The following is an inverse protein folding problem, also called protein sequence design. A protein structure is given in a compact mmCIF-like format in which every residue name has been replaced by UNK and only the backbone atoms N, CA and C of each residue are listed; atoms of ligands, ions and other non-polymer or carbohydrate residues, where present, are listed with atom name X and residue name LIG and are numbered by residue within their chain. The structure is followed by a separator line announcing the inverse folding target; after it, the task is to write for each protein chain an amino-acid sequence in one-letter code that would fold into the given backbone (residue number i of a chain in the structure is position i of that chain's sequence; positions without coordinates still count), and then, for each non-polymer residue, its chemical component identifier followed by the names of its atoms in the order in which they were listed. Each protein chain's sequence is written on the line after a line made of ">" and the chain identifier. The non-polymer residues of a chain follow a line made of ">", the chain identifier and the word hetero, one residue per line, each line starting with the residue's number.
data_IF_741485090043
#
_entry.id   IF_741485090043
#
_cell.length_a   1.000
_cell.length_b   1.000
_cell.length_c   1.000
_cell.angle_alpha   90.00
_cell.angle_beta   90.00
_cell.angle_gamma   90.00
#
_symmetry.space_group_name_H-M   'P 1'
#
loop_
_entity.id
_entity.type
_entity.pdbx_description
1 polymer ?
#
# COMPACT_ATOMS: atom_id res chain seq x y z
N UNK A 1 1.79 0.14 -7.42
CA UNK A 1 0.88 0.95 -8.99
C UNK A 1 0.55 -0.02 -9.22
N UNK A 2 -1.29 0.19 -9.42
CA UNK A 2 -2.14 -0.80 -10.39
C UNK A 2 -1.53 -0.33 -11.93
N UNK A 3 -1.20 -1.36 -12.93
CA UNK A 3 -1.41 -1.10 -13.87
C UNK A 3 -2.14 -0.84 -14.89
N UNK A 4 -2.31 0.44 -15.24
CA UNK A 4 -3.13 1.13 -16.66
C UNK A 4 -3.17 -0.30 -17.72
N UNK A 5 -4.12 -1.52 -17.51
CA UNK A 5 -4.43 -2.22 -18.64
C UNK A 5 -5.35 -1.75 -19.79
N UNK A 6 -4.73 -2.07 -20.66
CA UNK A 6 -5.51 -2.54 -22.31
C UNK A 6 -6.93 -3.05 -21.96
N UNK A 7 -7.96 -2.56 -22.33
CA UNK A 7 -9.08 -2.71 -22.83
C UNK A 7 -9.36 -4.32 -23.78
N UNK A 8 -10.14 -4.93 -23.08
CA UNK A 8 -10.44 -6.41 -22.70
C UNK A 8 -10.51 -6.19 -24.89
N UNK A 9 -11.72 -5.51 -25.24
CA UNK A 9 -11.92 -4.93 -26.36
C UNK A 9 -10.81 -5.05 -27.43
N UNK A 10 -9.33 -4.09 -26.78
CA UNK A 10 -8.04 -4.21 -27.52
C UNK A 10 -6.93 -5.35 -27.55
N UNK A 11 -7.41 -6.12 -26.94
CA UNK A 11 -6.89 -7.69 -26.67
C UNK A 11 -7.64 -8.52 -27.54
N UNK A 12 -9.01 -8.02 -28.15
CA UNK A 12 -9.64 -9.03 -28.67
C UNK A 12 -10.66 -10.31 -28.17
N UNK A 13 -11.00 -9.94 -26.85
CA UNK A 13 -11.85 -10.55 -26.39
C UNK A 13 -13.17 -9.90 -25.94
N UNK A 14 -14.57 -10.34 -26.52
CA UNK A 14 -15.91 -9.76 -26.28
C UNK A 14 -16.04 -10.33 -24.71
N UNK A 15 -15.54 -9.51 -24.01
CA UNK A 15 -15.77 -9.75 -22.48
C UNK A 15 -16.47 -8.33 -21.64
N UNK A 16 -17.55 -8.41 -21.50
CA UNK A 16 -18.23 -6.98 -20.08
C UNK A 16 -16.51 -6.50 -19.58
N UNK A 17 -16.05 -5.30 -19.76
CA UNK A 17 -15.25 -4.50 -18.87
C UNK A 17 -15.18 -4.25 -17.47
N UNK A 18 -14.10 -4.16 -17.21
CA UNK A 18 -14.21 -4.43 -15.47
C UNK A 18 -14.07 -2.60 -15.34
N UNK A 19 -15.48 -2.00 -14.83
CA UNK A 19 -15.84 -1.25 -13.94
C UNK A 19 -15.29 -0.32 -13.08
N UNK A 20 -14.84 -1.95 -12.00
CA UNK A 20 -14.42 -1.53 -10.52
C UNK A 20 -13.72 0.01 -10.50
N UNK A 21 -13.86 1.19 -9.89
CA UNK A 21 -13.49 2.44 -9.70
C UNK A 21 -12.12 1.77 -8.27
N UNK A 22 -11.02 1.87 -8.75
CA UNK A 22 -10.18 1.43 -7.76
C UNK A 22 -9.53 2.82 -7.30
N UNK A 23 -9.32 3.02 -5.97
CA UNK A 23 -8.90 3.71 -5.19
C UNK A 23 -7.47 3.35 -4.96
N UNK A 24 -6.34 5.09 -5.00
CA UNK A 24 -4.79 4.69 -4.40
C UNK A 24 -5.08 3.88 -3.36
N UNK A 25 -3.91 3.15 -3.21
CA UNK A 25 -3.99 2.24 -1.40
C UNK A 25 -3.89 3.42 -0.24
N UNK A 26 -2.64 4.28 -0.28
CA UNK A 26 -2.67 5.42 0.30
C UNK A 26 -4.32 6.29 0.92
N UNK A 27 -4.75 6.65 -0.34
CA UNK A 27 -6.20 7.17 -0.18
C UNK A 27 -7.51 6.20 0.46
N UNK A 28 -6.92 4.79 -0.09
CA UNK A 28 -8.33 3.92 0.60
C UNK A 28 -8.16 3.76 2.06
N UNK A 29 -6.16 3.65 2.51
CA UNK A 29 -6.19 3.53 3.83
C UNK A 29 -6.52 4.49 4.55
N UNK A 30 -6.24 5.64 4.60
CA UNK A 30 -6.78 7.06 5.15
C UNK A 30 -8.42 6.91 5.23
N UNK A 31 -9.43 6.55 4.39
CA UNK A 31 -10.60 6.32 4.70
C UNK A 31 -11.21 5.60 5.67
N UNK A 32 -9.96 4.73 6.10
CA UNK A 32 -10.45 3.22 6.93
C UNK A 32 -11.00 3.90 8.53
N UNK A 33 -11.81 3.26 9.04
CA UNK A 33 -11.85 3.73 10.54
C UNK A 33 -10.46 3.54 11.19
N UNK A 34 -11.04 4.17 12.50
CA UNK A 34 -9.41 4.23 12.97
C UNK A 34 -8.87 2.90 13.49
N UNK A 35 -9.78 2.05 14.02
CA UNK A 35 -9.63 0.39 14.31
C UNK A 35 -8.79 -0.06 13.09
N UNK A 36 -9.39 -0.13 11.87
CA UNK A 36 -8.86 -1.01 11.14
C UNK A 36 -7.36 -0.49 10.86
N UNK A 37 -7.06 0.87 10.97
CA UNK A 37 -6.07 1.30 10.41
C UNK A 37 -4.75 1.25 11.65
N UNK A 38 -5.53 1.28 12.74
CA UNK A 38 -4.77 0.67 14.29
C UNK A 38 -4.04 -0.72 14.19
N UNK A 39 -4.87 -1.60 13.93
CA UNK A 39 -5.02 -2.92 13.50
C UNK A 39 -3.90 -3.47 12.43
N UNK A 40 -4.00 -2.71 11.63
CA UNK A 40 -2.99 -3.11 9.91
C UNK A 40 -1.27 -2.15 10.23
N UNK A 41 -1.41 -1.16 11.46
CA UNK A 41 -0.15 -0.51 11.60
C UNK A 41 0.63 -1.16 12.36
N UNK A 42 -0.27 -1.63 13.55
CA UNK A 42 -0.11 -1.92 15.04
C UNK A 42 -0.37 -0.52 15.63
N UNK A 43 -0.34 -0.78 16.95
CA UNK A 43 -0.72 0.50 18.11
C UNK A 43 0.95 1.74 18.00
N UNK A 44 1.77 1.10 18.05
CA UNK A 44 3.16 2.11 17.71
C UNK A 44 3.20 2.84 16.64
N UNK A 45 2.75 2.12 15.76
CA UNK A 45 3.10 2.31 14.08
C UNK A 45 1.99 3.39 14.04
N UNK A 46 0.44 3.11 14.19
CA UNK A 46 -0.73 4.29 14.40
C UNK A 46 -0.14 5.63 14.68
N UNK A 47 -0.03 5.19 15.85
CA UNK A 47 0.23 6.78 16.70
C UNK A 47 1.61 7.73 15.95
N UNK A 48 2.08 6.89 15.95
CA UNK A 48 3.69 7.68 15.25
C UNK A 48 3.14 8.07 13.97
N UNK A 49 2.51 7.67 13.09
CA UNK A 49 1.59 7.73 11.74
C UNK A 49 0.66 9.10 12.02
N UNK A 50 -0.22 9.45 13.09
CA UNK A 50 -1.13 10.44 13.62
C UNK A 50 -0.25 11.44 14.11
N UNK A 51 0.74 11.15 14.90
CA UNK A 51 1.58 12.78 15.24
C UNK A 51 2.66 12.66 14.37
N UNK A 52 2.33 12.40 12.98
CA UNK A 52 2.71 12.84 11.79
C UNK A 52 4.46 12.71 11.08
N UNK A 53 4.83 12.11 12.38
CA UNK A 53 6.36 11.26 12.19
C UNK A 53 7.35 10.88 10.81
N UNK A 54 5.87 10.60 9.81
CA UNK A 54 6.23 9.57 8.74
C UNK A 54 4.80 9.84 8.13
N UNK A 55 4.97 9.48 6.31
CA UNK A 55 3.64 9.29 5.61
C UNK A 55 3.55 7.88 5.32
N UNK A 56 2.27 7.53 5.25
CA UNK A 56 1.93 6.05 4.98
C UNK A 56 3.03 5.56 3.45
N UNK A 57 3.32 6.37 2.54
CA UNK A 57 3.76 5.83 1.66
C UNK A 57 5.26 5.61 2.03
N UNK A 58 5.80 6.00 3.66
CA UNK A 58 7.32 5.57 3.71
C UNK A 58 7.58 4.64 3.99
N UNK A 59 6.32 3.72 4.62
CA UNK A 59 6.44 2.65 5.17
C UNK A 59 7.09 1.65 4.01
N UNK A 60 6.72 1.87 2.72
CA UNK A 60 7.33 0.62 1.80
C UNK A 60 9.19 0.68 1.95
N UNK A 61 9.44 -0.51 2.36
CA UNK A 61 10.87 -0.92 1.18
C UNK A 61 10.84 -1.58 0.25
N UNK A 62 11.60 -1.43 -0.42
CA UNK A 62 11.87 -2.79 -1.56
C UNK A 62 13.14 -3.67 -0.87
N UNK A 63 12.95 -4.68 -0.46
CA UNK A 63 14.24 -5.82 0.37
C UNK A 63 14.36 -6.72 -1.08
N UNK A 64 15.81 -7.25 -1.25
CA UNK A 64 16.50 -7.82 -1.72
C UNK A 64 16.31 -9.14 -1.09
N UNK A 65 16.25 -10.53 -1.72
CA UNK A 65 16.70 -11.80 -0.85
C UNK A 65 17.10 -12.33 -1.85
N UNK A 66 17.81 -13.11 -1.71
CA UNK A 66 18.73 -14.37 -2.70
C UNK A 66 17.37 -15.46 -3.47
N UNK A 67 16.54 -15.82 -2.35
CA UNK A 67 16.15 -16.98 -3.18
C UNK A 67 14.74 -15.89 -3.88
N UNK A 68 13.78 -14.99 -3.60
CA UNK A 68 12.76 -14.63 -4.47
C UNK A 68 13.22 -13.10 -5.03
N UNK A 69 14.31 -12.67 -4.79
CA UNK A 69 14.35 -11.71 -5.66
C UNK A 69 14.04 -10.22 -4.79
N UNK A 70 13.65 -9.13 -5.32
CA UNK A 70 13.18 -7.96 -5.11
C UNK A 70 11.46 -8.03 -4.50
N UNK A 71 11.41 -7.95 -3.11
CA UNK A 71 10.19 -7.75 -2.90
C UNK A 71 9.86 -6.68 -1.75
N UNK A 72 8.59 -5.92 -2.30
CA UNK A 72 8.34 -4.65 -0.99
C UNK A 72 7.98 -5.41 0.22
N UNK A 73 8.38 -5.19 1.16
CA UNK A 73 7.94 -4.87 2.67
C UNK A 73 8.34 -3.76 3.31
N UNK A 74 7.59 -3.95 4.45
CA UNK A 74 7.27 -3.04 5.56
C UNK A 74 8.43 -2.09 6.06
N UNK A 75 9.00 -1.11 6.33
CA UNK A 75 9.99 -0.75 7.02
C UNK A 75 9.42 -0.99 8.78
N UNK A 76 10.68 -1.19 9.09
CA UNK A 76 10.20 -1.43 10.68
C UNK A 76 10.40 -0.11 11.32
N UNK A 77 9.45 -0.03 12.34
CA UNK A 77 9.11 1.85 13.07
C UNK A 77 10.33 2.15 13.55
N UNK A 78 11.40 1.47 13.97
CA UNK A 78 12.78 2.26 14.29
C UNK A 78 13.61 2.75 12.79
N UNK A 79 13.21 2.33 12.08
CA UNK A 79 13.98 3.19 10.27
C UNK A 79 12.75 4.19 10.12
N UNK A 80 11.76 4.00 10.39
CA UNK A 80 10.82 5.27 10.20
C UNK A 80 11.24 6.62 11.30
N UNK A 81 10.87 6.30 11.99
CA UNK A 81 11.34 7.33 13.74
C UNK A 81 12.38 7.77 13.94
N UNK A 82 13.67 6.52 13.66
CA UNK A 82 14.79 6.49 13.65
C UNK A 82 15.04 6.52 15.53
N UNK A 83 14.15 5.21 16.35
CA UNK A 83 14.58 5.51 17.84
C UNK A 83 14.90 3.66 17.83
#
# INVERSE_FOLDING_TARGET
>A
MMPETVTYRDLGLDVPEDTRRVERGPEWFRNQPEDTQRAMMGTRGFEAWKDGKFEIEDMAKITTDPIWGEAATQKPLKELIGV
#
